data_IF_421555876785
#
_entry.id   IF_421555876785
#
_cell.length_a   1.000
_cell.length_b   1.000
_cell.length_c   1.000
_cell.angle_alpha   90.00
_cell.angle_beta   90.00
_cell.angle_gamma   90.00
#
_symmetry.space_group_name_H-M   'P 1'
#
loop_
_entity.id
_entity.type
_entity.pdbx_description
1 polymer ?
#
# COMPACT_ATOMS: atom_id res chain seq x y z
N UNK A 1 -20.66 -47.78 -9.52
CA UNK A 1 -19.80 -47.25 -9.07
C UNK A 1 -19.03 -45.87 -9.06
N UNK A 2 -18.06 -46.10 -10.07
CA UNK A 2 -17.31 -45.24 -10.82
C UNK A 2 -18.17 -43.65 -10.77
N UNK A 3 -19.70 -43.74 -11.08
CA UNK A 3 -20.20 -42.53 -11.05
C UNK A 3 -20.55 -42.11 -10.01
N UNK A 4 -20.53 -42.92 -8.50
CA UNK A 4 -20.70 -42.27 -7.24
C UNK A 4 -19.68 -41.64 -6.63
N UNK A 5 -18.38 -42.16 -7.14
CA UNK A 5 -17.35 -41.69 -6.85
C UNK A 5 -16.50 -40.17 -7.53
N UNK A 6 -17.50 -40.34 -8.45
CA UNK A 6 -17.18 -39.09 -9.65
C UNK A 6 -17.73 -37.61 -8.99
N UNK A 7 -19.25 -38.14 -7.97
CA UNK A 7 -20.21 -36.85 -7.88
C UNK A 7 -19.61 -36.07 -6.73
N UNK A 8 -19.07 -37.40 -5.71
CA UNK A 8 -18.31 -36.82 -4.65
C UNK A 8 -17.11 -36.18 -4.68
N UNK A 9 -16.73 -36.70 -5.63
CA UNK A 9 -15.06 -35.40 -5.89
C UNK A 9 -15.48 -34.28 -6.47
N UNK A 10 -16.75 -34.13 -7.42
CA UNK A 10 -17.02 -32.90 -8.37
C UNK A 10 -18.02 -32.44 -7.01
N UNK A 11 -18.32 -32.48 -5.57
CA UNK A 11 -18.95 -31.68 -4.85
C UNK A 11 -17.85 -31.13 -3.44
N UNK A 12 -16.78 -32.11 -3.74
CA UNK A 12 -16.03 -31.67 -2.77
C UNK A 12 -14.90 -30.95 -3.23
N UNK A 13 -14.58 -30.94 -4.76
CA UNK A 13 -14.03 -29.42 -5.67
C UNK A 13 -15.08 -28.36 -5.39
N UNK A 14 -15.98 -28.10 -5.65
CA UNK A 14 -17.37 -27.38 -5.61
C UNK A 14 -17.37 -26.66 -4.16
N UNK A 15 -16.84 -27.63 -3.38
CA UNK A 15 -17.04 -26.98 -1.47
C UNK A 15 -15.59 -26.20 -1.82
N UNK A 16 -14.54 -26.99 -1.81
CA UNK A 16 -13.01 -26.17 -2.08
C UNK A 16 -12.97 -25.20 -2.28
N UNK A 17 -14.33 -24.79 -3.62
CA UNK A 17 -13.33 -23.55 -4.45
C UNK A 17 -14.39 -22.70 -3.88
N UNK A 18 -15.98 -22.96 -3.02
CA UNK A 18 -16.93 -21.53 -2.37
C UNK A 18 -15.99 -21.37 -1.11
N UNK A 19 -15.53 -22.82 -0.54
CA UNK A 19 -14.36 -22.42 1.02
C UNK A 19 -12.97 -21.19 0.50
N UNK A 20 -12.30 -21.32 -1.11
CA UNK A 20 -11.39 -20.71 -1.08
C UNK A 20 -12.04 -19.34 -2.02
N UNK A 21 -13.51 -19.37 -2.62
CA UNK A 21 -13.72 -17.79 -3.07
C UNK A 21 -14.55 -17.17 -1.76
N UNK A 22 -14.94 -17.36 -0.76
CA UNK A 22 -15.55 -16.99 0.63
C UNK A 22 -14.12 -16.14 1.50
N UNK A 23 -12.98 -16.39 1.28
CA UNK A 23 -11.63 -15.21 1.50
C UNK A 23 -12.21 -14.06 1.60
N UNK A 24 -12.73 -13.35 1.49
CA UNK A 24 -13.16 -12.35 1.74
C UNK A 24 -11.99 -11.46 2.06
N UNK A 25 -10.92 -10.87 1.35
CA UNK A 25 -9.82 -9.80 2.09
C UNK A 25 -10.80 -8.71 2.42
N UNK A 26 -11.38 -9.01 3.76
CA UNK A 26 -11.42 -7.27 4.28
C UNK A 26 -10.54 -6.43 4.30
N UNK A 27 -10.85 -5.75 2.86
CA UNK A 27 -9.90 -4.58 2.87
C UNK A 27 -10.01 -3.56 4.01
N UNK A 28 -9.57 -3.26 4.84
CA UNK A 28 -10.45 -2.48 6.14
C UNK A 28 -9.39 -1.14 5.32
N UNK A 29 -10.77 -0.15 4.70
CA UNK A 29 -10.67 0.79 4.40
C UNK A 29 -10.08 1.33 5.48
N UNK A 30 -9.10 2.47 5.61
CA UNK A 30 -8.71 3.44 6.40
C UNK A 30 -9.68 4.40 6.46
N UNK A 31 -10.04 4.87 7.12
CA UNK A 31 -11.28 6.13 6.67
C UNK A 31 -10.43 6.94 7.00
N UNK A 32 -9.17 7.57 7.09
CA UNK A 32 -8.24 8.45 7.12
C UNK A 32 -7.16 7.97 6.55
N UNK A 33 -6.49 9.30 6.19
CA UNK A 33 -4.87 9.20 5.68
C UNK A 33 -3.97 10.10 6.21
N UNK A 34 -2.41 9.48 6.22
CA UNK A 34 -1.50 11.05 6.63
C UNK A 34 -0.52 10.88 6.48
N UNK A 35 -0.28 11.82 5.56
CA UNK A 35 0.77 11.88 5.14
C UNK A 35 1.78 13.33 5.45
N UNK A 36 3.40 13.42 5.95
CA UNK A 36 4.40 13.76 6.31
C UNK A 36 5.27 14.42 4.87
N UNK A 37 5.22 15.54 5.08
CA UNK A 37 5.93 16.22 3.91
C UNK A 37 7.41 17.12 4.57
N UNK A 38 8.23 17.77 4.23
CA UNK A 38 8.98 18.46 4.52
C UNK A 38 9.95 19.70 3.52
N UNK A 39 9.65 20.77 3.26
CA UNK A 39 10.29 21.36 2.79
C UNK A 39 11.40 21.67 1.86
N UNK A 40 12.71 20.91 2.94
CA UNK A 40 13.80 20.81 2.90
C UNK A 40 14.49 19.72 3.38
N UNK A 41 14.52 18.33 2.76
CA UNK A 41 15.18 17.11 3.19
C UNK A 41 17.24 17.82 4.01
N UNK A 42 17.61 19.33 3.95
CA UNK A 42 18.52 19.64 4.20
C UNK A 42 18.59 20.77 4.67
N UNK A 43 19.61 21.38 5.42
CA UNK A 43 19.72 22.77 5.81
C UNK A 43 20.62 23.08 6.81
N UNK A 44 21.39 24.60 6.67
CA UNK A 44 22.40 24.58 7.38
C UNK A 44 22.11 24.87 9.27
N UNK A 45 23.27 24.80 10.08
CA UNK A 45 22.87 25.09 10.74
C UNK A 45 21.97 26.53 11.24
N UNK A 46 20.92 26.35 12.27
CA UNK A 46 20.66 27.28 12.32
C UNK A 46 19.21 28.12 11.02
N UNK A 47 19.39 27.25 10.36
CA UNK A 47 18.32 27.68 9.35
C UNK A 47 16.88 26.66 9.18
N UNK A 48 15.62 27.46 8.97
CA UNK A 48 14.55 26.48 9.48
C UNK A 48 13.89 26.02 8.16
N UNK A 49 13.14 25.23 8.58
CA UNK A 49 12.42 24.91 7.19
C UNK A 49 10.83 23.82 7.73
N UNK A 50 9.81 23.86 7.13
CA UNK A 50 8.60 23.69 7.23
C UNK A 50 8.24 21.65 6.96
N UNK A 51 7.99 21.47 8.46
CA UNK A 51 7.45 20.03 8.66
C UNK A 51 5.50 19.72 8.31
N UNK A 52 5.33 19.33 7.67
CA UNK A 52 4.09 19.43 7.12
C UNK A 52 2.90 18.04 7.41
N UNK A 53 2.16 17.83 8.00
CA UNK A 53 1.51 16.85 8.30
C UNK A 53 0.29 16.94 7.20
N UNK A 54 -0.18 16.15 6.38
CA UNK A 54 -1.46 16.08 5.36
C UNK A 54 -2.22 15.20 6.02
N UNK A 55 -3.82 15.27 6.44
CA UNK A 55 -4.73 14.54 6.82
C UNK A 55 -5.78 14.42 6.42
N UNK A 56 -5.96 13.83 5.62
CA UNK A 56 -7.13 13.29 4.37
C UNK A 56 -8.41 12.67 5.48
N UNK A 57 -8.96 13.13 5.57
CA UNK A 57 -10.01 12.47 6.11
C UNK A 57 -11.83 13.00 5.88
N UNK A 58 -12.42 12.29 6.55
CA UNK A 58 -13.95 12.58 6.84
C UNK A 58 -14.43 13.54 7.08
N UNK A 59 -15.21 14.89 6.30
CA UNK A 59 -16.01 16.02 7.28
C UNK A 59 -16.23 15.78 8.70
N UNK A 60 -16.97 15.11 9.13
CA UNK A 60 -17.03 14.53 10.17
C UNK A 60 -16.41 13.81 11.34
N UNK A 61 -15.29 13.45 10.95
CA UNK A 61 -14.28 13.26 11.61
C UNK A 61 -13.39 13.89 11.76
N UNK A 62 -12.72 13.77 13.52
CA UNK A 62 -11.97 14.24 14.36
C UNK A 62 -10.84 13.87 14.53
N UNK A 63 -9.40 14.19 13.93
CA UNK A 63 -8.23 13.40 14.09
C UNK A 63 -7.72 14.29 15.07
N UNK A 64 -7.15 13.08 15.98
CA UNK A 64 -6.27 14.09 17.15
C UNK A 64 -4.40 13.80 16.74
N UNK A 65 -3.75 15.18 16.26
CA UNK A 65 -2.64 15.28 15.82
C UNK A 65 -1.59 14.87 17.54
N UNK A 66 -0.45 14.43 16.81
CA UNK A 66 0.39 14.48 18.26
C UNK A 66 0.96 15.65 18.56
N UNK A 67 1.16 15.63 19.77
CA UNK A 67 1.38 16.95 20.80
C UNK A 67 3.30 17.43 20.82
N UNK A 68 3.62 18.15 19.81
CA UNK A 68 4.85 18.41 20.04
C UNK A 68 4.99 19.19 21.22
N UNK A 69 6.11 19.10 22.25
CA UNK A 69 7.00 20.56 23.16
C UNK A 69 7.14 21.45 22.36
N UNK A 70 9.07 21.39 22.76
CA UNK A 70 9.72 21.61 22.17
C UNK A 70 10.73 21.42 21.30
N UNK A 71 10.49 19.82 21.22
CA UNK A 71 11.00 19.01 20.37
C UNK A 71 10.22 18.11 19.09
N UNK A 72 10.31 18.07 17.66
CA UNK A 72 9.68 17.00 17.24
C UNK A 72 10.34 15.18 17.19
N UNK A 73 11.69 15.93 17.23
CA UNK A 73 12.33 14.40 17.95
C UNK A 73 13.83 15.03 18.13
N UNK A 74 14.57 14.28 18.95
CA UNK A 74 15.93 14.42 19.63
C UNK A 74 16.93 15.31 18.80
N UNK A 75 17.30 16.79 18.97
CA UNK A 75 17.97 17.58 18.03
C UNK A 75 17.17 18.15 16.75
N UNK A 76 15.90 17.84 16.77
CA UNK A 76 15.16 18.82 15.73
C UNK A 76 14.20 20.14 16.54
N UNK A 77 14.43 21.15 16.78
CA UNK A 77 13.24 22.18 17.77
C UNK A 77 12.46 22.71 17.05
N UNK A 78 11.22 22.57 17.96
CA UNK A 78 10.10 23.18 16.77
C UNK A 78 10.31 25.10 17.29
N UNK A 79 10.12 25.30 16.48
CA UNK A 79 10.12 26.97 16.54
C UNK A 79 8.88 28.02 16.24
N UNK A 80 7.61 27.40 15.79
CA UNK A 80 6.72 27.80 15.61
C UNK A 80 5.81 26.84 15.04
N UNK A 81 4.37 26.78 15.77
CA UNK A 81 3.43 26.09 15.15
C UNK A 81 2.37 27.09 13.72
N UNK A 82 2.12 26.23 12.96
CA UNK A 82 1.50 27.29 12.04
C UNK A 82 0.19 27.19 11.92
N UNK A 83 -0.49 27.99 11.47
CA UNK A 83 -2.04 27.70 11.23
C UNK A 83 -2.23 27.10 10.61
N UNK A 84 -3.62 25.83 11.27
CA UNK A 84 -4.18 24.81 10.78
C UNK A 84 -4.97 25.18 9.21
N UNK A 85 -4.41 24.93 8.40
CA UNK A 85 -5.18 24.91 7.01
C UNK A 85 -6.16 23.80 6.84
N UNK A 86 -7.35 23.96 6.38
CA UNK A 86 -8.39 23.24 5.78
C UNK A 86 -8.70 23.48 4.43
N UNK A 87 -8.50 22.68 3.69
CA UNK A 87 -9.20 22.47 2.29
C UNK A 87 -10.23 21.21 2.43
N UNK A 88 -11.32 21.97 1.70
CA UNK A 88 -12.81 20.97 1.60
C UNK A 88 -12.10 20.58 0.11
N UNK A 89 -12.47 19.15 -0.01
CA UNK A 89 -11.95 18.31 -1.43
C UNK A 89 -13.56 17.88 -1.77
N UNK A 90 -13.50 17.30 -2.55
CA UNK A 90 -14.80 16.78 -3.24
C UNK A 90 -15.46 15.65 -2.69
N UNK A 91 -16.31 15.27 -2.60
CA UNK A 91 -16.73 14.02 -1.78
C UNK A 91 -16.14 13.98 -0.75
N UNK A 92 -17.18 15.01 0.32
CA UNK A 92 -17.83 15.01 1.98
C UNK A 92 -16.23 14.26 2.52
N UNK A 93 -14.63 14.95 2.13
CA UNK A 93 -13.58 15.18 2.77
C UNK A 93 -13.01 15.97 3.12
N UNK A 94 -11.81 16.17 4.00
CA UNK A 94 -11.30 17.40 3.90
C UNK A 94 -9.58 16.92 4.23
N UNK A 95 -9.23 17.95 3.83
CA UNK A 95 -7.59 17.91 3.84
C UNK A 95 -7.20 18.97 5.18
N UNK A 96 -6.48 18.39 5.78
CA UNK A 96 -6.22 19.65 6.87
C UNK A 96 -5.09 19.30 7.07
N UNK A 97 -4.28 20.46 6.94
CA UNK A 97 -2.47 20.62 6.54
C UNK A 97 -1.59 21.76 8.38
N UNK A 98 -1.42 20.09 9.12
CA UNK A 98 -0.62 21.18 10.03
C UNK A 98 0.94 20.83 9.87
N UNK A 99 1.14 22.52 9.90
CA UNK A 99 2.85 22.64 9.56
C UNK A 99 3.44 23.01 10.68
N UNK A 100 4.58 22.70 11.05
CA UNK A 100 5.96 22.76 12.30
C UNK A 100 6.79 23.37 11.65
N UNK A 101 7.26 24.87 11.84
CA UNK A 101 8.61 24.98 11.83
C UNK A 101 9.69 25.21 12.33
N UNK A 102 10.48 24.33 12.01
CA UNK A 102 11.82 23.02 12.97
C UNK A 102 13.31 23.71 12.44
N UNK A 103 14.12 23.58 13.25
CA UNK A 103 15.62 23.49 12.93
C UNK A 103 16.19 22.78 13.71
N UNK A 104 17.72 23.29 13.64
CA UNK A 104 18.59 22.29 14.07
C UNK A 104 19.85 22.67 14.40
N UNK A 105 20.69 22.92 15.94
CA UNK A 105 21.87 23.43 16.01
C UNK A 105 22.87 22.35 15.92
N UNK A 106 22.92 21.09 15.42
CA UNK A 106 23.69 20.07 15.50
C UNK A 106 23.74 19.59 13.97
N UNK A 107 24.78 19.26 13.56
CA UNK A 107 25.28 18.75 12.26
C UNK A 107 25.06 17.06 12.74
N UNK A 108 24.21 16.70 11.75
CA UNK A 108 23.71 15.76 11.93
C UNK A 108 22.50 15.29 10.55
N UNK A 109 22.75 13.52 10.53
CA UNK A 109 21.69 13.06 9.75
C UNK A 109 20.27 12.61 10.62
N UNK A 110 19.17 13.60 10.91
CA UNK A 110 18.07 13.38 11.41
C UNK A 110 17.37 12.39 10.91
N UNK A 111 16.59 11.08 11.62
CA UNK A 111 15.51 10.06 11.65
C UNK A 111 14.13 10.82 11.87
N UNK A 112 13.13 11.30 11.46
CA UNK A 112 11.86 11.81 11.53
C UNK A 112 11.24 10.56 11.72
N UNK A 113 11.01 9.54 12.62
CA UNK A 113 10.28 8.41 12.89
C UNK A 113 8.71 8.47 12.16
N UNK A 114 7.49 7.91 11.91
CA UNK A 114 6.51 7.83 11.80
C UNK A 114 5.70 8.37 12.56
N UNK A 115 5.13 8.87 12.90
CA UNK A 115 4.14 9.35 13.84
C UNK A 115 2.53 8.76 14.10
N UNK A 116 2.46 8.23 15.09
CA UNK A 116 0.71 8.23 15.49
C UNK A 116 -0.34 8.97 15.26
N UNK A 117 -1.21 8.62 14.23
CA UNK A 117 -2.37 10.05 14.33
C UNK A 117 -3.57 8.77 14.75
N UNK A 118 -4.92 9.45 15.37
CA UNK A 118 -5.86 8.73 16.19
C UNK A 118 -7.21 9.17 15.82
N UNK A 119 -8.35 8.58 15.63
CA UNK A 119 -9.88 9.30 15.35
C UNK A 119 -10.63 9.03 16.49
N UNK A 120 -11.51 9.26 16.76
CA UNK A 120 -12.60 9.05 18.04
C UNK A 120 -12.44 7.74 18.00
N UNK A 121 -12.73 6.75 17.20
CA UNK A 121 -12.77 5.25 16.98
C UNK A 121 -12.05 4.39 17.27
N UNK A 122 -10.81 4.80 17.91
CA UNK A 122 -9.77 4.38 18.53
C UNK A 122 -8.89 3.54 16.95
N UNK A 123 -8.64 4.05 15.18
CA UNK A 123 -7.97 3.73 14.65
C UNK A 123 -6.74 4.15 14.67
N UNK A 124 -5.89 3.63 14.42
CA UNK A 124 -4.76 4.56 14.34
C UNK A 124 -3.64 4.21 13.31
N UNK A 125 -3.49 5.41 12.14
CA UNK A 125 -2.93 5.47 11.17
C UNK A 125 -1.28 6.55 11.59
N UNK A 126 -0.51 5.84 10.99
CA UNK A 126 0.86 6.54 11.13
C UNK A 126 1.07 7.02 9.97
N UNK A 127 1.98 8.41 10.21
CA UNK A 127 2.84 9.12 9.10
C UNK A 127 4.00 8.42 8.31
N UNK A 128 4.09 8.48 7.38
CA UNK A 128 5.53 8.26 6.47
C UNK A 128 6.40 8.81 7.45
N UNK A 129 7.78 7.52 7.39
CA UNK A 129 9.05 8.46 7.80
C UNK A 129 9.65 9.83 7.09
N UNK A 130 10.48 10.40 7.53
CA UNK A 130 11.32 11.70 6.79
C UNK A 130 13.35 11.60 7.16
N UNK A 131 13.51 11.80 6.80
CA UNK A 131 15.09 12.49 7.20
C UNK A 131 15.57 13.96 6.67
N UNK A 132 16.12 14.54 7.38
CA UNK A 132 16.93 15.89 7.22
C UNK A 132 17.98 15.86 7.35
N UNK A 133 18.97 16.14 6.92
CA UNK A 133 20.52 16.42 7.33
C UNK A 133 20.64 17.64 7.10
N UNK A 134 21.79 18.13 8.46
CA UNK A 134 21.90 19.56 8.99
C UNK A 134 23.30 19.58 8.85
N UNK A 135 24.11 20.11 7.80
CA UNK A 135 25.29 20.63 7.82
C UNK A 135 25.46 22.19 8.53
N UNK A 136 27.15 22.04 8.54
CA UNK A 136 27.69 23.47 9.17
C UNK A 136 28.38 23.87 8.35
N UNK A 137 28.40 24.89 8.27
CA UNK A 137 29.24 26.15 6.41
C UNK A 137 30.46 25.99 7.27
N UNK A 138 31.23 25.46 6.44
CA UNK A 138 32.67 25.17 6.69
C UNK A 138 33.11 26.04 6.10
N UNK A 139 33.45 27.19 6.75
CA UNK A 139 34.50 28.52 6.93
C UNK A 139 35.93 28.17 6.98
N UNK A 140 36.21 27.31 5.57
CA UNK A 140 37.12 26.39 5.58
C UNK A 140 37.90 27.99 4.51
N UNK A 141 38.66 29.20 5.34
CA UNK A 141 39.33 30.04 4.68
C UNK A 141 39.98 29.82 2.86
N UNK A 142 39.58 29.06 2.19
CA UNK A 142 40.09 28.79 1.10
C UNK A 142 39.34 29.03 -0.31
N UNK A 143 39.13 30.39 -0.38
CA UNK A 143 38.11 30.69 -1.72
C UNK A 143 38.17 29.91 -2.98
N UNK A 144 39.07 28.98 -3.49
CA UNK A 144 38.44 28.62 -4.57
C UNK A 144 38.45 27.02 -4.76
N UNK A 145 37.37 26.44 -4.95
CA UNK A 145 36.41 25.61 -5.43
C UNK A 145 35.17 25.54 -5.12
N UNK A 146 33.88 26.36 -4.76
CA UNK A 146 32.15 26.17 -4.84
C UNK A 146 32.30 24.90 -6.08
N UNK A 147 32.81 23.56 -5.70
CA UNK A 147 31.75 22.49 -6.92
C UNK A 147 30.36 22.53 -6.15
N UNK A 148 29.81 23.43 -6.86
CA UNK A 148 27.98 22.93 -6.80
C UNK A 148 27.99 21.52 -6.67
N UNK A 149 27.77 20.73 -5.53
CA UNK A 149 27.05 19.72 -5.66
C UNK A 149 25.84 19.42 -6.90
N UNK A 150 26.30 18.25 -7.71
CA UNK A 150 25.39 17.98 -9.10
C UNK A 150 23.87 17.84 -7.93
N UNK A 151 22.82 17.61 -8.75
CA UNK A 151 21.53 17.41 -8.79
C UNK A 151 21.65 15.91 -8.54
N UNK A 152 20.88 15.57 -7.12
CA UNK A 152 20.55 14.13 -7.27
C UNK A 152 19.84 13.67 -8.11
N UNK A 153 19.79 12.30 -9.34
CA UNK A 153 19.26 11.97 -10.13
C UNK A 153 17.57 11.54 -9.62
N UNK A 154 16.79 11.82 -10.02
CA UNK A 154 15.18 11.11 -9.60
C UNK A 154 15.67 9.81 -9.30
N UNK A 155 15.63 9.39 -8.46
CA UNK A 155 15.89 7.38 -8.16
C UNK A 155 14.18 6.85 -8.41
N UNK A 156 14.52 6.03 -9.05
CA UNK A 156 13.98 5.31 -10.16
C UNK A 156 13.73 3.69 -9.26
N UNK A 157 12.53 3.13 -8.49
CA UNK A 157 13.42 2.25 -7.54
C UNK A 157 13.34 1.10 -8.90
N UNK A 158 14.02 0.22 -8.71
CA UNK A 158 14.30 -0.86 -9.33
C UNK A 158 13.02 -1.91 -9.50
N UNK A 159 12.68 -2.34 -10.68
CA UNK A 159 11.80 -3.14 -10.82
C UNK A 159 11.93 -4.49 -9.90
N UNK A 160 10.66 -4.36 -9.12
CA UNK A 160 10.27 -6.03 -8.35
C UNK A 160 10.06 -7.18 -9.22
N UNK A 161 10.77 -7.57 -10.29
CA UNK A 161 11.13 -9.47 -10.54
C UNK A 161 10.62 -10.26 -9.55
N UNK A 162 10.79 -10.02 -8.08
CA UNK A 162 9.72 -11.05 -7.12
C UNK A 162 8.41 -11.15 -7.49
N UNK A 163 7.90 -9.97 -7.14
CA UNK A 163 6.48 -9.87 -7.46
C UNK A 163 6.11 -9.93 -8.70
N UNK A 164 6.84 -9.46 -10.12
CA UNK A 164 6.09 -9.66 -11.21
C UNK A 164 6.69 -11.69 -11.32
N UNK A 165 7.32 -12.53 -11.58
CA UNK A 165 7.27 -13.65 -11.48
C UNK A 165 6.42 -14.27 -10.22
N UNK A 166 6.08 -13.74 -9.20
CA UNK A 166 4.70 -14.37 -8.18
C UNK A 166 3.43 -14.48 -9.13
N UNK A 167 2.90 -13.04 -9.78
CA UNK A 167 2.32 -12.84 -10.20
C UNK A 167 1.58 -13.61 -11.44
N UNK A 168 2.76 -13.57 -12.17
CA UNK A 168 3.32 -14.30 -13.19
C UNK A 168 2.59 -15.96 -12.98
N UNK A 169 3.27 -16.18 -12.07
CA UNK A 169 2.96 -17.89 -11.73
C UNK A 169 1.58 -18.24 -11.13
N UNK A 170 0.90 -17.20 -10.42
CA UNK A 170 -0.49 -17.14 -10.10
C UNK A 170 -1.27 -16.92 -11.36
N UNK A 171 -1.06 -16.40 -12.74
CA UNK A 171 -1.83 -16.44 -13.80
C UNK A 171 -1.55 -17.81 -14.22
N UNK A 172 -0.36 -18.24 -14.34
CA UNK A 172 -0.13 -19.53 -14.61
C UNK A 172 -1.29 -20.32 -14.36
N UNK A 173 -1.01 -20.72 -13.22
CA UNK A 173 -2.01 -21.45 -12.14
C UNK A 173 -3.08 -21.01 -12.41
N UNK A 174 -3.68 -19.92 -12.94
CA UNK A 174 -4.59 -19.93 -13.19
C UNK A 174 -5.50 -20.42 -13.83
N UNK A 175 -4.79 -20.28 -15.45
CA UNK A 175 -5.02 -20.80 -16.45
C UNK A 175 -4.96 -22.21 -16.29
N UNK A 176 -3.71 -22.80 -15.73
CA UNK A 176 -3.85 -24.51 -15.80
C UNK A 176 -5.06 -24.99 -15.07
N UNK A 177 -5.67 -24.57 -14.06
CA UNK A 177 -7.13 -24.90 -13.08
C UNK A 177 -8.09 -24.74 -13.96
N UNK A 178 -8.21 -23.50 -15.46
CA UNK A 178 -9.03 -23.28 -15.96
C UNK A 178 -9.25 -24.27 -16.80
N UNK A 179 -8.12 -25.02 -17.93
CA UNK A 179 -7.81 -25.60 -18.49
C UNK A 179 -8.51 -27.17 -18.11
N UNK A 180 -8.01 -27.50 -16.32
CA UNK A 180 -8.25 -29.07 -15.50
C UNK A 180 -9.86 -28.93 -15.67
N UNK A 181 -10.79 -27.52 -15.52
CA UNK A 181 -11.83 -27.67 -15.00
C UNK A 181 -12.92 -27.76 -16.81
N UNK A 182 -12.17 -26.92 -17.73
CA UNK A 182 -12.76 -27.25 -19.17
C UNK A 182 -12.70 -28.42 -19.50
N UNK A 183 -11.41 -29.65 -19.56
CA UNK A 183 -11.43 -30.82 -19.64
C UNK A 183 -12.37 -31.51 -18.93
N UNK A 184 -12.39 -31.49 -17.84
CA UNK A 184 -13.17 -32.55 -16.99
C UNK A 184 -14.82 -32.23 -17.06
N UNK A 185 -14.96 -30.91 -17.80
CA UNK A 185 -16.73 -31.04 -18.57
C UNK A 185 -16.55 -31.49 -19.82
N UNK A 186 -16.17 -31.23 -20.36
CA UNK A 186 -15.63 -31.84 -21.42
C UNK A 186 -15.73 -33.37 -21.99
N UNK A 187 -14.93 -34.13 -20.36
CA UNK A 187 -15.13 -35.58 -20.16
C UNK A 187 -16.35 -35.51 -20.02
N UNK A 188 -16.71 -34.95 -19.06
CA UNK A 188 -18.55 -35.35 -18.11
C UNK A 188 -19.74 -35.26 -19.44
N UNK A 189 -19.20 -34.45 -20.41
CA UNK A 189 -20.32 -34.22 -21.59
C UNK A 189 -20.84 -35.17 -22.73
N UNK A 190 -18.91 -35.30 -23.16
CA UNK A 190 -18.78 -37.14 -23.93
C UNK A 190 -19.61 -37.98 -23.45
N UNK A 191 -19.04 -38.55 -21.89
CA UNK A 191 -19.77 -39.53 -21.37
C UNK A 191 -20.92 -39.38 -21.29
N UNK A 192 -21.70 -38.31 -20.37
CA UNK A 192 -23.24 -38.10 -21.02
C UNK A 192 -23.73 -38.48 -22.37
N UNK A 193 -23.27 -37.97 -23.44
CA UNK A 193 -23.72 -38.15 -24.35
C UNK A 193 -23.62 -39.75 -25.23
N UNK A 194 -22.70 -40.61 -24.74
CA UNK A 194 -22.45 -41.82 -25.11
C UNK A 194 -23.82 -42.91 -24.24
N UNK A 195 -23.93 -42.49 -23.08
CA UNK A 195 -25.10 -43.04 -22.24
C UNK A 195 -26.30 -42.68 -22.83
N UNK A 196 -26.66 -41.87 -23.88
CA UNK A 196 -28.08 -41.14 -24.39
C UNK A 196 -27.84 -41.77 -25.98
N UNK A 197 -27.05 -42.35 -26.06
CA UNK A 197 -26.74 -43.38 -27.33
C UNK A 197 -27.86 -44.32 -26.84
N UNK A 198 -29.14 -45.00 -27.17
CA UNK A 198 -29.95 -46.11 -27.37
C UNK A 198 -29.01 -47.12 -27.64
N UNK A 199 -28.95 -48.06 -27.37
CA UNK A 199 -28.15 -49.50 -28.33
C UNK A 199 -29.66 -49.85 -29.34
N UNK A 200 -29.54 -49.19 -30.81
CA UNK A 200 -29.69 -49.67 -31.98
C UNK A 200 -30.41 -51.16 -31.97
N UNK A 201 -31.11 -51.41 -31.65
CA UNK A 201 -31.98 -52.87 -31.38
C UNK A 201 -31.92 -53.53 -32.67
N UNK A 202 -31.02 -54.70 -32.87
CA UNK A 202 -30.63 -55.32 -33.72
C UNK A 202 -32.40 -56.41 -33.96
N UNK A 203 -33.35 -55.89 -35.18
CA UNK A 203 -34.55 -56.57 -34.94
C UNK A 203 -33.88 -57.69 -36.08
N UNK A 204 -33.84 -59.41 -35.43
CA UNK A 204 -33.70 -60.41 -36.77
C UNK A 204 -34.43 -60.37 -37.11
N UNK A 205 -34.32 -61.03 -38.83
CA UNK A 205 -35.00 -60.73 -40.11
C UNK A 205 -35.47 -62.44 -39.52
N UNK A 206 -36.47 -62.95 -39.69
CA UNK A 206 -36.91 -64.25 -40.11
C UNK A 206 -37.29 -64.44 -41.77
#
# INVERSE_FOLDING_TARGET
>A
EVKHIMKGLMQNIICLFLIFGLQNFVVSAQDFSVQATIDSTFLFIGEQTAVTFEIDQPVDEKINVPLFSDTIVSGIELVERLKIDTIQTESNRVKVKHSFVVTSFDTALYYIPPFPFYNDKGDTVKSNALSLKVFTVDISSDSTEFQIADIKPIYAPPFNWKKFFMVLLYVLLGLLAAYGIYRLVLIYVRKKYDILKEPEVVIPAH
#
